data_IF_082411606517
#
_entry.id   IF_082411606517
#
_cell.length_a   1.000
_cell.length_b   1.000
_cell.length_c   1.000
_cell.angle_alpha   90.00
_cell.angle_beta   90.00
_cell.angle_gamma   90.00
#
_symmetry.space_group_name_H-M   'P 1'
#
loop_
_entity.id
_entity.type
_entity.pdbx_description
1 polymer ?
#
# COMPACT_ATOMS: atom_id res chain seq x y z
N UNK A 1 20.94 -6.95 -4.67
CA UNK A 1 20.07 -6.83 -3.96
C UNK A 1 20.11 -5.57 -2.80
N UNK A 2 19.29 -4.52 -2.50
CA UNK A 2 19.35 -3.58 -1.90
C UNK A 2 18.88 -3.32 -0.77
N UNK A 3 19.80 -3.02 0.38
CA UNK A 3 19.53 -3.38 1.56
C UNK A 3 19.27 -1.82 2.26
N UNK A 4 18.60 -2.23 2.97
CA UNK A 4 17.82 -0.96 3.70
C UNK A 4 18.55 -0.95 5.36
N UNK A 5 19.51 0.05 6.31
CA UNK A 5 20.21 -0.33 7.42
C UNK A 5 19.03 0.84 8.26
N UNK A 6 18.65 0.36 9.48
CA UNK A 6 17.80 1.08 10.53
C UNK A 6 18.54 0.79 11.70
N UNK A 7 18.67 2.25 12.33
CA UNK A 7 19.10 1.86 13.53
C UNK A 7 17.93 2.07 14.44
N UNK A 8 17.94 1.08 15.59
CA UNK A 8 16.70 1.11 16.32
C UNK A 8 17.61 1.07 17.75
N UNK A 9 17.13 1.93 18.78
CA UNK A 9 17.53 1.71 20.38
C UNK A 9 16.97 0.00 21.19
N UNK A 10 17.57 -0.28 21.84
CA UNK A 10 17.08 -1.60 22.52
C UNK A 10 15.47 -1.80 23.11
N UNK A 11 15.11 -0.21 22.97
CA UNK A 11 14.02 -0.18 24.01
C UNK A 11 12.94 -0.38 22.33
N UNK A 12 13.53 0.00 21.38
CA UNK A 12 12.60 0.60 20.20
C UNK A 12 12.56 -1.06 19.51
N UNK A 13 13.79 -1.90 19.45
CA UNK A 13 14.03 -3.49 19.01
C UNK A 13 13.13 -4.09 19.86
N UNK A 14 13.02 -4.18 20.87
CA UNK A 14 12.24 -4.66 21.97
C UNK A 14 10.77 -5.13 22.13
N UNK A 15 10.34 -3.60 21.72
CA UNK A 15 8.83 -3.25 20.83
C UNK A 15 8.22 -3.93 20.05
N UNK A 16 9.19 -3.43 18.60
CA UNK A 16 8.87 -3.54 17.48
C UNK A 16 8.72 -5.54 17.46
N UNK A 17 9.91 -6.10 18.26
CA UNK A 17 9.97 -7.82 18.21
C UNK A 17 8.68 -7.89 18.79
N UNK A 18 8.11 -7.77 20.21
CA UNK A 18 7.03 -8.43 20.55
C UNK A 18 5.72 -8.12 20.08
N UNK A 19 5.49 -6.37 19.53
CA UNK A 19 4.42 -6.63 18.50
C UNK A 19 4.14 -7.83 17.27
N UNK A 20 5.77 -7.85 16.89
CA UNK A 20 5.51 -9.04 15.83
C UNK A 20 5.68 -10.35 15.88
N UNK A 21 5.94 -10.73 17.56
CA UNK A 21 5.94 -12.31 17.85
C UNK A 21 4.67 -13.42 17.69
N UNK A 22 4.06 -12.81 17.87
CA UNK A 22 2.18 -13.22 17.32
C UNK A 22 1.99 -13.18 15.93
N UNK A 23 2.68 -12.64 14.96
CA UNK A 23 2.40 -12.48 13.22
C UNK A 23 3.00 -13.11 12.67
N UNK A 24 4.02 -14.25 13.26
CA UNK A 24 4.76 -14.94 12.32
C UNK A 24 5.93 -14.28 11.64
N UNK A 25 6.05 -13.27 11.72
CA UNK A 25 6.77 -12.25 10.46
C UNK A 25 7.72 -12.44 11.35
N UNK A 26 9.44 -12.01 10.41
CA UNK A 26 10.64 -10.97 11.39
C UNK A 26 10.34 -9.78 10.77
N UNK A 27 11.20 -9.05 11.86
CA UNK A 27 11.40 -8.01 11.55
C UNK A 27 11.93 -6.94 10.09
N UNK A 28 12.55 -7.50 9.71
CA UNK A 28 12.64 -6.96 8.11
C UNK A 28 11.51 -6.97 6.86
N UNK A 29 11.31 -8.23 7.35
CA UNK A 29 9.31 -9.06 6.68
C UNK A 29 8.57 -8.05 7.32
N UNK A 30 8.14 -7.70 8.52
CA UNK A 30 7.21 -6.53 8.89
C UNK A 30 7.25 -5.45 8.29
N UNK A 31 8.57 -4.68 8.61
CA UNK A 31 9.21 -3.54 7.91
C UNK A 31 8.86 -2.73 6.55
N UNK A 32 9.50 -4.34 6.22
CA UNK A 32 9.21 -4.30 4.07
C UNK A 32 7.51 -4.02 4.11
N UNK A 33 6.79 -4.85 4.48
CA UNK A 33 5.44 -4.63 4.57
C UNK A 33 4.72 -2.97 4.82
N UNK A 34 5.19 -2.79 6.01
CA UNK A 34 4.63 -1.38 6.42
C UNK A 34 5.03 -0.44 5.15
N UNK A 35 6.08 -0.37 4.84
CA UNK A 35 6.77 0.70 3.97
C UNK A 35 6.00 0.65 2.69
N UNK A 36 5.45 -0.53 2.40
CA UNK A 36 5.26 -0.76 0.99
C UNK A 36 3.63 -0.38 1.79
N UNK A 37 2.54 -0.60 2.54
CA UNK A 37 1.39 -0.39 2.74
C UNK A 37 1.15 0.89 2.87
N UNK A 38 2.40 1.97 3.44
CA UNK A 38 2.62 3.63 3.34
C UNK A 38 2.48 4.07 1.61
N UNK A 39 3.30 3.35 1.09
CA UNK A 39 3.62 3.92 -0.26
C UNK A 39 1.96 3.76 -1.10
N UNK A 40 1.61 2.55 -0.58
CA UNK A 40 0.58 2.18 -1.80
C UNK A 40 -0.77 3.09 -0.90
N UNK A 41 -1.16 3.42 0.30
CA UNK A 41 -1.90 4.07 0.97
C UNK A 41 -1.29 5.68 -0.18
N UNK A 42 -0.67 6.26 -0.43
CA UNK A 42 -0.50 7.48 -0.83
C UNK A 42 -1.18 7.42 -2.37
N UNK A 43 -0.82 6.47 -2.90
CA UNK A 43 -0.91 5.97 -4.52
C UNK A 43 -2.39 6.28 -4.55
N UNK A 44 -2.81 5.18 -3.56
CA UNK A 44 -4.83 5.29 -3.56
C UNK A 44 -4.98 6.89 -3.59
N UNK A 45 -5.02 7.34 -2.63
CA UNK A 45 -5.00 8.43 -2.35
C UNK A 45 -5.49 9.86 -3.42
N UNK A 46 -3.93 9.71 -3.95
CA UNK A 46 -3.50 10.23 -5.16
C UNK A 46 -4.66 10.22 -6.44
N UNK A 47 -4.83 8.40 -6.74
CA UNK A 47 -5.71 8.24 -7.86
C UNK A 47 -7.50 8.89 -7.48
N UNK A 48 -7.84 8.72 -6.10
CA UNK A 48 -9.19 8.90 -5.85
C UNK A 48 -9.06 11.09 -5.72
N UNK A 49 -7.90 11.61 -5.13
CA UNK A 49 -7.87 12.97 -5.47
C UNK A 49 -7.90 13.33 -7.46
N UNK A 50 -7.41 12.89 -7.95
CA UNK A 50 -7.14 12.89 -9.75
C UNK A 50 -9.08 12.97 -9.85
N UNK A 51 -9.24 11.72 -10.10
CA UNK A 51 -10.87 11.49 -10.06
C UNK A 51 -12.10 12.36 -9.38
N UNK A 52 -11.18 12.83 -8.06
CA UNK A 52 -12.33 13.89 -7.74
C UNK A 52 -12.44 15.05 -8.56
N UNK A 53 -11.09 15.61 -8.86
CA UNK A 53 -10.82 16.82 -9.01
C UNK A 53 -11.33 16.89 -11.04
N UNK A 54 -11.29 15.69 -11.71
CA UNK A 54 -11.93 15.56 -12.82
C UNK A 54 -13.14 15.02 -13.49
N UNK A 55 -14.10 14.13 -12.18
CA UNK A 55 -15.18 13.77 -12.36
C UNK A 55 -16.46 14.41 -12.99
N UNK A 56 -16.45 15.78 -12.69
CA UNK A 56 -17.54 16.46 -13.31
C UNK A 56 -17.38 16.87 -15.29
N UNK A 57 -15.85 16.42 -15.58
CA UNK A 57 -15.34 16.50 -16.87
C UNK A 57 -14.92 15.31 -17.64
N UNK A 58 -14.92 13.88 -16.77
CA UNK A 58 -14.73 12.60 -17.39
C UNK A 58 -16.05 11.86 -18.07
N UNK A 59 -16.13 10.58 -19.13
CA UNK A 59 -16.58 10.14 -19.41
C UNK A 59 -16.48 8.79 -18.89
N UNK A 60 -17.81 8.88 -17.98
CA UNK A 60 -18.38 7.41 -17.13
C UNK A 60 -18.53 6.14 -18.36
N UNK A 61 -18.16 4.84 -17.91
CA UNK A 61 -18.70 3.94 -18.84
C UNK A 61 -19.98 2.97 -17.94
N UNK A 62 -20.75 2.45 -18.73
CA UNK A 62 -21.61 1.56 -18.25
C UNK A 62 -20.73 -0.08 -17.65
N UNK A 63 -21.55 -0.41 -16.58
CA UNK A 63 -20.43 -2.01 -16.37
C UNK A 63 -20.49 -2.80 -17.61
N UNK A 64 -21.28 -2.81 -18.72
CA UNK A 64 -21.36 -3.70 -19.88
C UNK A 64 -20.30 -3.19 -20.47
N UNK A 65 -19.94 -1.62 -21.11
CA UNK A 65 -18.58 -1.09 -21.85
C UNK A 65 -17.93 -1.28 -21.00
N UNK A 66 -17.76 -1.27 -19.66
CA UNK A 66 -16.28 -1.76 -19.06
C UNK A 66 -15.91 -3.17 -19.01
N UNK A 67 -16.72 -3.98 -18.83
CA UNK A 67 -16.62 -5.30 -18.97
C UNK A 67 -15.88 -5.58 -20.49
N UNK A 68 -16.45 -5.14 -21.43
CA UNK A 68 -16.33 -5.60 -22.55
C UNK A 68 -14.57 -4.86 -23.31
N UNK A 69 -14.61 -3.67 -22.51
CA UNK A 69 -13.55 -3.40 -22.61
C UNK A 69 -12.18 -3.79 -22.44
N UNK A 70 -12.81 -4.41 -20.43
CA UNK A 70 -11.20 -4.30 -19.56
C UNK A 70 -11.24 -6.39 -19.80
N UNK A 71 -11.54 -6.70 -21.10
CA UNK A 71 -11.65 -8.58 -21.34
C UNK A 71 -11.87 -9.02 -19.72
N UNK A 72 -12.81 -8.74 -19.36
CA UNK A 72 -12.86 -9.42 -18.30
C UNK A 72 -13.83 -10.49 -17.82
N UNK A 73 -13.96 -11.68 -18.26
CA UNK A 73 -14.84 -12.52 -18.38
C UNK A 73 -15.73 -12.84 -17.38
#
# INVERSE_FOLDING_TARGET
MTNISIHLTESEYNLVRQHIENKGLNISQYIKAMLLEEIEDHYDVSIINEYLQEKDSMKFLTFEEATKEWDIK
#
